data_IF_635041013256
#
_entry.id   IF_635041013256
#
_cell.length_a   1.000
_cell.length_b   1.000
_cell.length_c   1.000
_cell.angle_alpha   90.00
_cell.angle_beta   90.00
_cell.angle_gamma   90.00
#
_symmetry.space_group_name_H-M   'P 1'
#
loop_
_entity.id
_entity.type
_entity.pdbx_description
1 polymer ?
#
# COMPACT_ATOMS: atom_id res chain seq x y z
N UNK A 1 -27.12 25.58 33.51
CA UNK A 1 -26.89 25.34 32.14
C UNK A 1 -25.71 25.39 31.57
N UNK A 2 -25.11 24.35 32.13
CA UNK A 2 -24.60 23.15 30.74
C UNK A 2 -24.52 24.53 30.05
N UNK A 3 -23.61 24.03 29.01
CA UNK A 3 -23.09 23.60 27.57
C UNK A 3 -21.75 22.73 27.80
N UNK A 4 -21.48 21.61 28.63
CA UNK A 4 -20.95 20.52 28.20
C UNK A 4 -21.07 20.19 26.93
N UNK A 5 -20.00 20.57 26.27
CA UNK A 5 -19.87 19.38 24.56
C UNK A 5 -18.13 19.18 24.35
N UNK A 6 -17.38 18.96 25.37
CA UNK A 6 -16.38 18.34 24.92
C UNK A 6 -16.51 17.05 25.15
N UNK A 7 -17.21 16.07 24.37
CA UNK A 7 -17.37 14.91 24.17
C UNK A 7 -15.87 14.67 24.14
N UNK A 8 -15.57 13.86 24.76
CA UNK A 8 -13.61 13.35 24.75
C UNK A 8 -14.16 12.18 23.91
N UNK A 9 -13.66 12.39 22.90
CA UNK A 9 -13.79 11.39 22.10
C UNK A 9 -11.80 10.96 21.90
N UNK A 10 -11.96 10.30 23.14
CA UNK A 10 -11.04 9.28 23.67
C UNK A 10 -11.19 7.81 22.82
N UNK A 11 -11.76 8.12 21.73
CA UNK A 11 -10.87 6.29 21.10
C UNK A 11 -9.94 6.22 21.23
N UNK A 12 -9.37 5.40 22.26
CA UNK A 12 -7.95 5.05 21.65
C UNK A 12 -7.74 4.89 20.35
N UNK A 13 -6.27 5.65 19.61
CA UNK A 13 -5.87 5.34 18.41
C UNK A 13 -5.42 3.66 18.39
N UNK A 14 -5.75 3.13 18.60
CA UNK A 14 -6.00 1.64 18.50
C UNK A 14 -4.91 1.21 17.33
N UNK A 15 -4.01 1.89 17.52
CA UNK A 15 -2.22 1.12 15.99
C UNK A 15 -3.30 -0.38 15.18
N UNK A 16 -3.33 -0.26 13.92
CA UNK A 16 -3.91 -1.48 13.28
C UNK A 16 -2.40 -2.32 13.31
N UNK A 17 -3.03 -3.78 13.10
CA UNK A 17 -1.90 -4.49 13.02
C UNK A 17 -1.31 -4.43 11.89
N UNK A 18 0.36 -5.23 11.98
CA UNK A 18 1.13 -5.07 10.84
C UNK A 18 0.52 -5.82 9.30
N UNK A 19 -0.27 -6.72 9.84
CA UNK A 19 -1.17 -7.96 9.33
C UNK A 19 -2.24 -7.29 8.67
N UNK A 20 -2.90 -6.20 8.63
CA UNK A 20 -4.48 -5.35 8.48
C UNK A 20 -3.66 -4.70 6.62
N UNK A 21 -4.30 -4.75 6.08
CA UNK A 21 -4.61 -3.90 5.04
C UNK A 21 -5.13 -2.20 5.30
N UNK A 22 -4.62 -1.70 5.05
CA UNK A 22 -5.51 -0.53 5.25
C UNK A 22 -5.44 0.83 4.26
N UNK A 23 -6.57 1.00 3.34
CA UNK A 23 -6.86 1.93 2.20
C UNK A 23 -7.90 3.22 2.81
N UNK A 24 -7.00 4.05 2.41
CA UNK A 24 -7.65 5.91 2.56
C UNK A 24 -7.77 6.31 1.20
N UNK A 25 -8.93 6.41 0.68
CA UNK A 25 -9.32 7.61 -0.77
C UNK A 25 -10.66 8.04 -0.48
N UNK A 26 -10.66 9.39 -1.01
CA UNK A 26 -12.32 10.29 -1.74
C UNK A 26 -13.00 9.19 -1.94
N UNK A 27 -13.09 8.15 -2.20
CA UNK A 27 -13.79 7.08 -2.87
C UNK A 27 -14.32 6.51 -1.73
N UNK A 28 -13.60 5.18 -1.57
CA UNK A 28 -13.95 4.09 -0.32
C UNK A 28 -12.72 4.25 0.85
N UNK A 29 -13.03 4.21 2.06
CA UNK A 29 -11.80 3.98 2.62
C UNK A 29 -12.64 2.46 3.83
N UNK A 30 -11.40 1.60 3.89
CA UNK A 30 -11.59 0.65 4.96
C UNK A 30 -10.34 0.05 4.65
N UNK A 31 -10.79 -0.85 6.35
CA UNK A 31 -9.34 -1.84 6.89
C UNK A 31 -9.36 -3.56 6.22
N UNK A 32 -8.82 -4.00 6.72
CA UNK A 32 -8.73 -6.08 6.30
C UNK A 32 -8.59 -6.23 8.11
N UNK A 33 -8.89 -7.50 8.29
CA UNK A 33 -8.61 -8.22 8.74
C UNK A 33 -8.55 -9.77 8.46
N UNK A 34 -7.92 -10.63 8.83
CA UNK A 34 -7.24 -12.18 8.59
C UNK A 34 -7.11 -12.14 7.02
N UNK A 35 -6.33 -13.58 6.39
CA UNK A 35 -6.23 -13.59 4.94
C UNK A 35 -7.21 -14.75 4.64
N UNK A 36 -8.06 -14.42 3.75
CA UNK A 36 -8.90 -16.28 3.48
C UNK A 36 -8.05 -16.77 2.27
N UNK A 37 -7.59 -15.93 1.68
CA UNK A 37 -6.16 -16.54 0.53
C UNK A 37 -5.69 -15.47 0.15
N UNK A 38 -4.50 -16.17 -0.19
CA UNK A 38 -3.28 -15.02 -0.47
C UNK A 38 -3.18 -16.06 -2.95
N UNK A 39 -3.38 -14.61 -3.18
CA UNK A 39 -2.86 -14.73 -4.82
C UNK A 39 -1.60 -14.00 -5.08
N UNK A 40 -1.00 -14.58 -5.80
CA UNK A 40 0.14 -14.12 -6.09
C UNK A 40 0.38 -14.52 -7.73
N UNK A 41 -0.42 -14.80 -8.73
CA UNK A 41 -0.46 -14.26 -9.92
C UNK A 41 0.18 -13.28 -10.29
N UNK A 42 1.04 -12.95 -11.15
CA UNK A 42 1.46 -12.19 -12.17
C UNK A 42 0.43 -11.31 -12.91
N UNK A 43 0.40 -10.42 -12.66
CA UNK A 43 -0.69 -9.70 -13.46
C UNK A 43 -0.13 -8.79 -14.89
N UNK A 44 0.78 -9.84 -15.51
CA UNK A 44 0.80 -9.60 -17.22
C UNK A 44 -0.24 -9.72 -18.06
N UNK A 45 -0.36 -9.27 -18.98
CA UNK A 45 -1.85 -9.59 -19.75
C UNK A 45 -3.02 -9.33 -18.85
N UNK A 46 -3.32 -8.64 -17.76
CA UNK A 46 -4.41 -8.96 -16.81
C UNK A 46 -5.76 -7.63 -17.26
N UNK A 47 -5.14 -6.90 -18.30
CA UNK A 47 -6.11 -6.52 -19.15
C UNK A 47 -7.03 -7.25 -19.98
N UNK A 48 -6.47 -8.26 -20.23
CA UNK A 48 -7.92 -9.52 -20.47
C UNK A 48 -8.96 -10.47 -20.38
N UNK A 49 -9.79 -10.13 -20.48
CA UNK A 49 -10.70 -10.23 -19.32
C UNK A 49 -11.00 -11.76 -19.32
N UNK A 50 -10.39 -12.50 -20.79
CA UNK A 50 -10.40 -14.39 -20.76
C UNK A 50 -8.78 -14.99 -20.36
N UNK A 51 -7.83 -13.88 -19.84
CA UNK A 51 -6.31 -14.13 -19.74
C UNK A 51 -6.74 -14.96 -18.26
N UNK A 52 -5.18 -15.45 -17.81
CA UNK A 52 -4.92 -16.08 -16.87
C UNK A 52 -5.60 -15.34 -15.85
N UNK A 53 -4.53 -14.26 -15.70
CA UNK A 53 -4.88 -13.34 -14.28
C UNK A 53 -5.99 -13.37 -13.71
N UNK A 54 -7.49 -12.85 -15.13
CA UNK A 54 -8.61 -12.22 -14.76
C UNK A 54 -9.61 -14.06 -14.28
N UNK A 55 -8.71 -15.14 -15.27
CA UNK A 55 -9.78 -16.23 -14.76
C UNK A 55 -9.05 -16.67 -12.95
N UNK A 56 -8.04 -17.10 -12.80
CA UNK A 56 -7.40 -17.17 -11.77
C UNK A 56 -8.09 -16.07 -10.27
N UNK A 57 -8.36 -15.24 -10.48
CA UNK A 57 -9.13 -14.16 -9.85
C UNK A 57 -10.63 -14.37 -9.71
N UNK A 58 -11.04 -14.66 -11.09
CA UNK A 58 -12.40 -14.73 -10.60
C UNK A 58 -13.01 -16.25 -10.04
N UNK A 59 -11.59 -17.46 -10.14
CA UNK A 59 -12.02 -18.70 -9.66
C UNK A 59 -11.72 -18.12 -7.66
N UNK A 60 -10.80 -17.55 -7.09
CA UNK A 60 -10.57 -17.07 -6.39
C UNK A 60 -11.44 -16.39 -5.27
N UNK A 61 -12.63 -14.86 -6.44
CA UNK A 61 -13.58 -14.78 -5.74
C UNK A 61 -14.84 -15.99 -5.34
N UNK A 62 -14.99 -16.55 -6.74
CA UNK A 62 -15.75 -17.94 -6.42
C UNK A 62 -15.82 -18.69 -4.83
N UNK A 63 -14.44 -19.13 -4.73
CA UNK A 63 -14.22 -19.49 -3.96
C UNK A 63 -14.47 -18.82 -2.32
N UNK A 64 -13.76 -17.68 -2.27
CA UNK A 64 -14.40 -17.11 -1.15
C UNK A 64 -15.71 -16.70 -0.72
N UNK A 65 -16.57 -16.52 -1.95
CA UNK A 65 -18.09 -16.47 -1.85
C UNK A 65 -18.66 -18.31 -1.14
N UNK A 66 -18.23 -19.47 -1.77
CA UNK A 66 -18.53 -20.73 -1.44
C UNK A 66 -18.11 -20.72 -0.05
N UNK A 67 -17.26 -20.11 0.74
CA UNK A 67 -17.04 -20.25 1.76
C UNK A 67 -17.71 -19.24 2.93
N UNK A 68 -18.22 -18.74 2.40
CA UNK A 68 -19.51 -17.73 2.77
C UNK A 68 -18.72 -16.33 3.22
N UNK A 69 -18.19 -15.72 2.61
CA UNK A 69 -17.33 -14.41 2.35
C UNK A 69 -18.56 -13.80 1.27
N UNK A 70 -19.26 -12.48 2.01
CA UNK A 70 -20.77 -12.45 1.28
C UNK A 70 -20.20 -11.31 0.18
N UNK A 71 -18.93 -10.11 -0.21
CA UNK A 71 -18.98 -9.24 -0.38
C UNK A 71 -17.08 -9.58 0.10
N UNK A 72 -16.43 -10.29 -1.00
CA UNK A 72 -15.16 -10.97 -1.34
C UNK A 72 -14.81 -9.50 -1.56
N UNK A 73 -13.27 -9.19 -1.58
CA UNK A 73 -12.81 -7.80 -1.92
C UNK A 73 -11.19 -8.47 -2.11
N UNK A 74 -10.44 -8.10 -3.06
CA UNK A 74 -8.77 -8.41 -3.10
C UNK A 74 -8.22 -7.45 -3.03
N UNK A 75 -6.47 -7.22 -2.33
CA UNK A 75 -5.81 -6.11 -1.45
C UNK A 75 -4.54 -6.19 -1.83
N UNK A 76 -3.94 -6.04 -1.95
CA UNK A 76 -2.33 -5.84 -1.60
C UNK A 76 -1.76 -4.68 -3.10
N UNK A 77 -0.59 -5.18 -3.20
CA UNK A 77 0.10 -4.63 -4.30
C UNK A 77 0.09 -5.40 -5.20
N UNK A 78 0.68 -5.01 -6.83
CA UNK A 78 1.05 -5.54 -8.03
C UNK A 78 2.74 -4.36 -8.33
N UNK A 79 3.46 -5.66 -8.47
CA UNK A 79 5.05 -4.96 -9.04
C UNK A 79 5.25 -3.81 -10.31
N UNK A 80 6.06 -3.31 -10.19
CA UNK A 80 6.74 -2.17 -10.96
C UNK A 80 6.35 -2.84 -12.63
N UNK A 81 7.06 -4.58 -12.45
CA UNK A 81 7.26 -5.50 -13.46
C UNK A 81 6.06 -6.51 -13.31
N UNK A 82 5.50 -5.86 -14.14
CA UNK A 82 3.88 -7.19 -14.30
C UNK A 82 4.06 -8.63 -14.36
N UNK A 83 5.42 -9.32 -14.92
CA UNK A 83 5.89 -10.07 -15.00
C UNK A 83 6.03 -11.14 -13.76
N UNK A 84 6.44 -10.20 -12.61
CA UNK A 84 6.55 -10.85 -11.16
C UNK A 84 5.38 -11.23 -10.84
N UNK A 85 4.95 -12.08 -9.96
CA UNK A 85 4.12 -12.22 -8.45
C UNK A 85 3.64 -11.11 -8.16
N UNK A 86 2.77 -10.94 -8.03
CA UNK A 86 1.57 -10.01 -7.43
C UNK A 86 1.91 -10.38 -5.62
N UNK A 87 1.74 -9.62 -5.08
CA UNK A 87 0.91 -9.38 -3.65
C UNK A 87 -0.09 -9.04 -3.16
N UNK A 88 -1.14 -9.58 -3.11
CA UNK A 88 -2.48 -9.79 -3.40
C UNK A 88 -3.01 -10.84 -2.44
N UNK A 89 -4.31 -10.27 -1.58
CA UNK A 89 -4.90 -11.58 -0.99
C UNK A 89 -6.29 -11.12 -0.99
N UNK A 90 -7.27 -12.00 -0.99
CA UNK A 90 -8.76 -11.61 -0.37
C UNK A 90 -8.95 -11.82 1.77
N UNK A 91 -8.91 -10.74 2.14
CA UNK A 91 -9.33 -10.73 3.24
C UNK A 91 -10.44 -11.61 4.24
N UNK A 92 -10.76 -12.14 5.66
CA UNK A 92 -11.57 -12.79 5.77
C UNK A 92 -13.08 -11.82 6.19
N UNK A 93 -12.28 -10.42 6.62
CA UNK A 93 -13.24 -9.09 6.58
C UNK A 93 -13.17 -7.96 6.23
N UNK A 94 -13.53 -7.13 6.03
CA UNK A 94 -12.93 -5.59 5.71
C UNK A 94 -14.02 -4.76 6.63
N UNK A 95 -13.62 -3.31 6.94
CA UNK A 95 -14.66 -2.87 7.29
C UNK A 95 -14.52 -1.45 7.15
N UNK A 96 -15.37 -0.40 6.73
CA UNK A 96 -15.19 0.41 6.21
C UNK A 96 -14.84 1.77 7.35
N UNK A 97 -14.49 2.90 6.96
CA UNK A 97 -14.02 3.94 7.91
C UNK A 97 -14.52 5.53 7.38
N UNK A 98 -14.58 6.20 7.71
CA UNK A 98 -15.12 7.79 7.75
C UNK A 98 -13.28 8.58 7.43
N UNK A 99 -13.94 8.73 6.28
CA UNK A 99 -12.01 9.34 5.85
C UNK A 99 -11.76 10.68 6.66
N UNK A 100 -12.91 11.61 7.04
CA UNK A 100 -12.81 13.07 7.45
C UNK A 100 -12.64 12.78 9.19
N UNK A 101 -13.10 11.66 9.27
CA UNK A 101 -12.75 11.46 11.09
C UNK A 101 -11.42 11.05 11.41
N UNK A 102 -10.98 9.94 10.36
CA UNK A 102 -9.57 9.14 10.45
C UNK A 102 -8.71 10.15 10.39
N UNK A 103 -8.32 11.39 9.36
CA UNK A 103 -8.26 12.93 9.53
C UNK A 103 -7.61 13.66 10.27
N UNK A 104 -9.43 13.78 11.13
CA UNK A 104 -9.18 14.52 12.29
C UNK A 104 -8.46 13.87 13.72
N UNK A 105 -8.73 12.31 13.79
CA UNK A 105 -8.15 11.91 15.27
C UNK A 105 -6.65 11.81 15.11
N UNK A 106 -6.03 11.54 13.18
CA UNK A 106 -4.44 11.25 13.54
C UNK A 106 -3.89 12.63 13.83
N UNK A 107 -4.75 13.26 14.22
CA UNK A 107 -4.21 14.81 14.10
C UNK A 107 -3.42 14.76 15.75
N UNK A 108 -4.42 13.99 16.56
CA UNK A 108 -4.17 13.82 18.08
C UNK A 108 -3.71 12.65 18.63
N UNK A 109 -3.09 11.95 17.61
CA UNK A 109 -2.44 10.57 17.89
C UNK A 109 -1.15 11.05 18.79
N UNK A 110 -1.01 10.47 19.77
CA UNK A 110 0.42 10.00 20.82
C UNK A 110 1.47 10.73 19.60
N UNK A 111 2.62 11.64 20.32
CA UNK A 111 3.84 11.84 19.98
C UNK A 111 4.52 10.49 20.22
N UNK A 112 4.95 9.85 18.77
CA UNK A 112 5.86 8.80 18.59
C UNK A 112 7.55 8.96 18.70
N UNK A 113 8.12 8.05 19.54
CA UNK A 113 9.59 8.72 20.33
C UNK A 113 10.40 8.62 18.54
N UNK A 114 11.41 9.70 18.92
CA UNK A 114 12.10 10.05 17.73
C UNK A 114 13.11 8.49 17.90
N UNK A 115 13.28 7.77 16.48
CA UNK A 115 14.13 6.62 16.11
C UNK A 115 15.41 7.29 15.89
N UNK A 116 16.29 6.54 16.67
CA UNK A 116 17.50 6.66 16.26
C UNK A 116 18.13 6.12 14.79
N UNK A 117 18.65 6.67 13.78
CA UNK A 117 18.76 6.45 12.47
C UNK A 117 20.33 5.92 13.09
N UNK A 118 20.75 4.41 12.53
CA UNK A 118 21.86 3.74 12.34
C UNK A 118 22.46 3.93 11.17
N UNK A 119 21.78 3.73 10.29
CA UNK A 119 22.63 4.02 8.55
C UNK A 119 21.70 4.55 7.63
N UNK A 120 22.17 5.54 6.80
CA UNK A 120 21.30 6.24 5.76
C UNK A 120 21.88 6.04 4.17
N UNK A 121 21.74 5.54 3.65
CA UNK A 121 22.82 5.22 2.33
C UNK A 121 21.46 5.58 0.92
N UNK A 122 21.81 6.39 0.17
CA UNK A 122 21.40 6.83 -1.17
C UNK A 122 22.01 5.76 -2.51
N UNK A 123 20.58 5.23 -2.70
CA UNK A 123 20.90 4.36 -4.24
C UNK A 123 20.39 4.75 -5.49
N UNK A 124 20.75 4.81 -6.14
CA UNK A 124 22.44 5.46 -6.63
C UNK A 124 22.64 6.89 -5.61
N UNK A 125 23.95 7.32 -5.67
CA UNK A 125 24.20 8.46 -4.95
C UNK A 125 24.03 9.59 -5.31
N UNK A 126 24.46 10.18 -5.65
CA UNK A 126 23.53 11.81 -6.40
C UNK A 126 24.84 11.83 -7.55
N UNK A 127 25.84 11.96 -7.53
CA UNK A 127 26.59 11.73 -8.70
C UNK A 127 26.16 10.47 -9.57
N UNK A 128 26.11 9.49 -9.54
CA UNK A 128 25.29 8.50 -10.68
C UNK A 128 24.32 8.68 -10.46
N UNK A 129 23.48 9.37 -9.95
CA UNK A 129 22.07 9.36 -10.61
C UNK A 129 21.86 10.32 -11.68
N UNK A 130 22.95 11.52 -11.00
CA UNK A 130 23.02 12.52 -12.27
C UNK A 130 23.39 11.97 -13.70
N UNK A 131 24.14 11.05 -13.42
CA UNK A 131 24.98 10.80 -14.75
C UNK A 131 23.88 9.45 -15.75
N UNK A 132 22.85 9.09 -14.84
CA UNK A 132 21.58 8.52 -15.54
C UNK A 132 20.91 9.55 -15.98
N UNK A 133 20.69 10.27 -15.46
CA UNK A 133 19.93 11.20 -15.61
C UNK A 133 19.93 12.03 -17.18
N UNK A 134 21.14 12.57 -17.24
CA UNK A 134 21.92 12.83 -18.54
C UNK A 134 22.34 11.73 -19.76
N UNK A 135 22.74 10.43 -19.61
CA UNK A 135 22.49 9.63 -20.34
C UNK A 135 21.27 9.33 -20.85
N UNK A 136 19.94 9.05 -20.05
CA UNK A 136 18.20 9.14 -20.49
C UNK A 136 18.11 10.50 -21.22
N UNK A 137 18.39 12.15 -20.52
CA UNK A 137 17.86 12.83 -21.62
C UNK A 137 18.52 12.65 -23.04
N UNK A 138 19.91 12.21 -22.91
CA UNK A 138 20.73 12.34 -24.68
C UNK A 138 19.40 10.96 -24.93
N UNK A 139 19.08 10.31 -24.63
CA UNK A 139 19.07 8.95 -25.64
C UNK A 139 17.11 9.77 -25.95
N UNK A 140 16.13 10.31 -24.79
CA UNK A 140 15.09 11.08 -25.47
C UNK A 140 15.01 12.06 -26.28
N UNK A 141 16.55 12.32 -26.70
CA UNK A 141 17.09 13.52 -27.90
C UNK A 141 17.04 12.29 -28.92
N UNK A 142 16.58 11.31 -28.90
CA UNK A 142 17.14 10.49 -30.50
C UNK A 142 15.53 9.96 -30.79
N UNK A 143 15.54 9.86 -31.56
CA UNK A 143 13.88 8.98 -31.84
C UNK A 143 14.03 7.54 -30.98
N UNK A 144 14.59 7.13 -30.60
CA UNK A 144 14.64 5.40 -30.25
C UNK A 144 13.90 5.67 -28.87
N UNK A 145 13.16 6.41 -28.30
CA UNK A 145 12.27 6.58 -26.50
C UNK A 145 12.21 8.43 -26.85
N UNK A 146 11.29 8.41 -26.58
CA UNK A 146 10.46 9.51 -25.90
C UNK A 146 10.15 10.12 -24.65
N UNK A 147 10.39 9.10 -24.13
CA UNK A 147 9.87 8.84 -22.28
C UNK A 147 10.92 8.18 -21.59
N UNK A 148 11.50 8.65 -20.39
CA UNK A 148 11.96 7.41 -19.44
C UNK A 148 11.76 7.87 -17.97
N UNK A 149 11.77 6.98 -17.22
CA UNK A 149 11.36 7.72 -15.68
C UNK A 149 12.30 6.71 -14.78
N UNK A 150 13.25 7.65 -14.57
CA UNK A 150 14.07 6.92 -13.25
C UNK A 150 13.71 7.09 -11.67
N UNK A 151 14.30 6.35 -11.33
CA UNK A 151 14.01 6.43 -9.50
C UNK A 151 15.26 6.06 -9.15
N UNK A 152 15.15 6.45 -7.70
CA UNK A 152 16.48 6.35 -6.59
C UNK A 152 15.58 6.20 -5.98
N UNK A 153 16.59 4.81 -5.10
CA UNK A 153 15.73 5.18 -3.21
C UNK A 153 16.58 5.50 -1.67
N UNK A 154 16.38 5.00 -0.75
CA UNK A 154 16.87 5.89 0.02
C UNK A 154 17.05 4.32 1.05
N UNK A 155 17.94 4.06 1.73
CA UNK A 155 18.02 2.76 2.61
C UNK A 155 17.66 3.67 3.95
N UNK A 156 16.91 3.45 5.00
CA UNK A 156 17.52 3.44 6.36
C UNK A 156 17.25 2.71 7.13
N UNK A 157 18.67 2.11 8.03
CA UNK A 157 18.45 1.54 9.02
C UNK A 157 18.36 1.91 10.68
N UNK A 158 17.77 1.83 11.21
CA UNK A 158 17.18 1.84 12.50
C UNK A 158 17.40 1.41 13.47
N UNK A 159 17.48 2.12 15.27
CA UNK A 159 18.24 0.74 16.09
C UNK A 159 17.21 -0.55 16.24
N UNK A 160 16.09 0.28 16.72
CA UNK A 160 15.17 -0.31 17.17
C UNK A 160 14.31 -0.79 15.75
N UNK A 161 13.29 -1.74 15.94
CA UNK A 161 12.08 -1.79 14.96
C UNK A 161 11.32 -1.01 14.49
N UNK A 162 11.35 -0.25 13.48
CA UNK A 162 9.84 0.34 13.14
C UNK A 162 8.94 -0.45 13.50
N UNK A 163 7.96 0.59 14.27
CA UNK A 163 6.24 0.28 14.49
C UNK A 163 5.62 0.82 13.30
N UNK A 164 5.01 0.01 12.48
CA UNK A 164 4.38 0.45 11.52
C UNK A 164 3.10 1.01 11.67
N UNK A 165 2.56 0.87 13.09
CA UNK A 165 1.71 1.95 12.75
C UNK A 165 0.29 2.57 11.99
N UNK A 166 0.18 1.28 11.37
CA UNK A 166 -1.14 1.60 11.17
C UNK A 166 -2.55 2.20 12.22
#
# INVERSE_FOLDING_TARGET
METSLAEDVKKPTRTLSPDSFFFMSPYRSFTTSGCFRRFSQPAVGGDALNGEFQQQMAAAFAEARAAGIRKPVMVGAIPFDTCQPSELYIPERWEAFSRPEKQRSARYAAPLEAMEVMERREIPEQDAFLAMVERAAALTATPEVDKVVLSRLIDITTRDRVDSGA
#
